data_IF_808117261071
#
_entry.id   IF_808117261071
#
_cell.length_a   1.000
_cell.length_b   1.000
_cell.length_c   1.000
_cell.angle_alpha   90.00
_cell.angle_beta   90.00
_cell.angle_gamma   90.00
#
_symmetry.space_group_name_H-M   'P 1'
#
loop_
_entity.id
_entity.type
_entity.pdbx_description
1 polymer ?
#
# COMPACT_ATOMS: atom_id res chain seq x y z
N UNK A 1 45.55 -34.49 4.27
CA UNK A 1 44.68 -33.35 5.07
C UNK A 1 44.19 -32.32 4.05
N UNK A 2 43.15 -32.87 3.29
CA UNK A 2 42.35 -30.84 2.97
C UNK A 2 41.03 -30.86 3.60
N UNK A 3 41.52 -29.92 4.70
CA UNK A 3 40.50 -29.28 5.14
C UNK A 3 39.78 -28.54 4.22
N UNK A 4 38.53 -29.10 3.57
CA UNK A 4 36.97 -28.71 3.26
C UNK A 4 36.34 -27.52 4.22
N UNK A 5 37.35 -26.49 4.52
CA UNK A 5 36.52 -25.32 5.12
C UNK A 5 34.96 -25.28 4.70
N UNK A 6 34.13 -26.42 4.82
CA UNK A 6 33.07 -25.55 4.70
C UNK A 6 32.30 -24.09 4.80
N UNK A 7 33.03 -23.43 4.09
CA UNK A 7 32.18 -21.74 4.48
C UNK A 7 30.60 -22.63 4.46
N UNK A 8 30.40 -21.72 5.40
CA UNK A 8 28.79 -22.18 6.27
C UNK A 8 27.76 -21.05 4.91
N UNK A 9 27.11 -22.33 4.03
CA UNK A 9 26.20 -21.22 2.65
C UNK A 9 24.64 -20.96 3.59
N UNK A 10 24.94 -19.66 3.16
CA UNK A 10 24.16 -18.37 3.73
C UNK A 10 22.54 -19.93 3.65
N UNK A 11 21.78 -19.36 4.59
CA UNK A 11 20.12 -19.80 5.13
C UNK A 11 19.27 -18.74 5.00
N UNK A 12 18.08 -19.12 4.50
CA UNK A 12 16.87 -17.73 4.60
C UNK A 12 16.96 -17.57 6.21
N UNK A 13 16.74 -18.47 6.89
CA UNK A 13 17.07 -17.81 8.49
C UNK A 13 18.01 -16.91 8.99
N UNK A 14 19.04 -16.89 7.86
CA UNK A 14 19.99 -15.35 8.54
C UNK A 14 20.32 -14.46 7.26
N UNK A 15 19.17 -14.19 6.51
CA UNK A 15 18.46 -13.31 6.21
C UNK A 15 18.39 -11.80 6.73
N UNK A 16 17.88 -11.82 7.97
CA UNK A 16 17.40 -10.49 8.76
C UNK A 16 18.32 -10.45 9.76
N UNK A 17 19.51 -11.09 9.83
CA UNK A 17 20.76 -10.50 10.30
C UNK A 17 21.36 -9.68 9.36
N UNK A 18 21.63 -9.85 7.83
CA UNK A 18 22.18 -9.48 6.65
C UNK A 18 21.46 -8.36 6.43
N UNK A 19 19.95 -8.55 6.35
CA UNK A 19 19.10 -7.26 6.64
C UNK A 19 19.44 -5.75 7.39
N UNK A 20 19.37 -6.33 8.82
CA UNK A 20 19.82 -5.27 9.46
C UNK A 20 21.58 -4.62 9.18
N UNK A 21 22.14 -5.57 9.39
CA UNK A 21 23.90 -5.34 9.17
C UNK A 21 23.89 -4.49 7.74
N UNK A 22 22.98 -4.53 6.93
CA UNK A 22 23.12 -3.66 5.48
C UNK A 22 22.39 -2.27 5.73
N UNK A 23 21.47 -2.55 7.02
CA UNK A 23 21.02 -0.93 7.14
C UNK A 23 22.20 -0.43 8.13
N UNK A 24 22.27 -1.21 9.13
CA UNK A 24 23.79 -0.47 9.91
C UNK A 24 24.74 0.45 8.97
N UNK A 25 25.35 -0.54 8.26
CA UNK A 25 26.37 0.26 7.49
C UNK A 25 26.18 1.29 6.23
N UNK A 26 24.58 1.04 5.82
CA UNK A 26 24.03 2.37 5.32
C UNK A 26 24.09 3.56 5.88
N UNK A 27 24.19 3.27 7.58
CA UNK A 27 23.78 4.40 8.49
C UNK A 27 22.22 4.80 8.19
N UNK A 28 21.66 3.97 8.42
CA UNK A 28 19.87 4.20 7.94
C UNK A 28 19.16 3.54 9.02
N UNK A 29 18.11 4.20 9.68
CA UNK A 29 17.24 2.78 10.71
C UNK A 29 16.44 2.23 9.76
N UNK A 30 16.18 1.11 10.37
CA UNK A 30 15.17 0.14 9.99
C UNK A 30 13.66 0.82 10.76
N UNK A 31 13.78 1.44 11.63
CA UNK A 31 11.65 1.95 11.47
C UNK A 31 12.83 3.19 12.43
N UNK A 32 12.37 4.60 11.96
CA UNK A 32 12.84 5.92 12.86
C UNK A 32 12.03 5.74 13.89
N UNK A 33 12.73 6.44 15.20
CA UNK A 33 12.53 6.83 16.23
C UNK A 33 12.20 5.62 17.40
N UNK A 34 12.36 4.54 17.08
CA UNK A 34 12.54 3.54 18.22
C UNK A 34 13.36 3.07 18.99
N UNK A 35 12.88 3.01 20.12
CA UNK A 35 13.59 3.40 21.71
C UNK A 35 14.53 2.17 21.41
N UNK A 36 14.19 1.29 21.49
CA UNK A 36 15.38 -0.24 21.72
C UNK A 36 15.85 -0.93 20.21
N UNK A 37 16.05 -2.28 20.70
CA UNK A 37 16.44 -2.97 19.39
C UNK A 37 15.40 -3.82 18.59
N UNK A 38 15.83 -3.45 17.62
CA UNK A 38 14.14 -3.86 16.41
C UNK A 38 14.67 -5.17 15.74
N UNK A 39 13.63 -6.70 15.84
CA UNK A 39 13.76 -7.39 15.12
C UNK A 39 12.85 -7.56 14.05
N UNK A 40 13.65 -8.23 12.82
CA UNK A 40 13.07 -8.38 11.18
C UNK A 40 12.05 -10.08 11.61
N UNK A 41 10.68 -9.60 11.20
CA UNK A 41 9.84 -10.97 11.60
C UNK A 41 9.10 -11.32 9.75
N UNK A 42 9.87 -11.85 9.73
CA UNK A 42 8.94 -12.86 8.10
C UNK A 42 7.50 -12.22 7.58
N UNK A 43 6.95 -11.73 7.24
CA UNK A 43 5.09 -11.68 6.94
C UNK A 43 4.80 -12.54 5.56
N UNK A 44 6.00 -12.27 4.66
CA UNK A 44 6.05 -12.81 3.39
C UNK A 44 7.33 -13.29 2.83
N UNK A 45 7.36 -14.58 2.05
CA UNK A 45 8.27 -14.98 1.31
C UNK A 45 7.24 -15.49 0.19
N UNK A 46 8.65 -15.40 -1.37
CA UNK A 46 8.02 -15.89 -2.78
C UNK A 46 8.94 -16.04 -3.41
N UNK A 47 9.56 -16.74 -3.72
CA UNK A 47 10.73 -16.93 -4.85
C UNK A 47 9.45 -16.95 -6.54
N UNK A 48 9.97 -15.95 -7.36
CA UNK A 48 9.07 -16.39 -8.71
C UNK A 48 10.44 -16.72 -9.55
N UNK A 49 10.11 -17.80 -10.37
CA UNK A 49 11.06 -17.76 -11.68
C UNK A 49 11.33 -16.90 -12.62
N UNK A 50 12.56 -16.24 -12.87
CA UNK A 50 13.45 -15.21 -13.61
C UNK A 50 13.67 -13.73 -13.05
N UNK A 51 13.09 -14.31 -11.69
CA UNK A 51 12.97 -13.02 -10.64
C UNK A 51 13.81 -13.36 -9.16
N UNK A 52 13.70 -14.28 -8.98
CA UNK A 52 14.38 -14.76 -7.60
C UNK A 52 13.72 -14.56 -6.67
N UNK A 53 14.01 -14.09 -5.30
CA UNK A 53 13.67 -14.65 -3.83
C UNK A 53 12.73 -12.67 -3.14
N UNK A 54 11.61 -12.94 -2.69
CA UNK A 54 11.27 -11.61 -2.18
C UNK A 54 10.84 -12.25 -0.90
N UNK A 55 11.49 -12.02 0.40
CA UNK A 55 11.18 -11.73 1.23
C UNK A 55 10.53 -10.31 2.32
N UNK A 56 9.20 -10.20 2.50
CA UNK A 56 8.94 -9.17 3.45
C UNK A 56 8.96 -9.17 5.03
N UNK A 57 9.41 -8.02 5.60
CA UNK A 57 9.81 -8.05 7.08
C UNK A 57 8.59 -7.28 7.50
N UNK A 58 8.10 -7.65 8.66
CA UNK A 58 7.90 -6.63 9.60
C UNK A 58 8.64 -6.18 10.96
N UNK A 59 9.06 -5.02 10.94
CA UNK A 59 9.93 -4.37 11.66
C UNK A 59 9.15 -4.12 13.25
N UNK A 60 9.79 -4.97 14.49
CA UNK A 60 8.73 -4.61 15.40
C UNK A 60 10.31 -5.35 16.93
N UNK A 61 9.23 -5.20 18.00
CA UNK A 61 10.77 -5.26 19.16
C UNK A 61 10.45 -6.70 19.67
N UNK A 62 11.77 -7.18 19.86
CA UNK A 62 12.20 -9.02 20.51
C UNK A 62 10.92 -8.73 21.67
N UNK A 63 9.97 -9.77 21.60
CA UNK A 63 9.11 -9.97 22.79
C UNK A 63 7.73 -9.52 22.81
N UNK A 64 7.43 -9.08 21.67
CA UNK A 64 6.45 -8.35 21.30
C UNK A 64 5.14 -9.31 21.09
N UNK A 65 4.17 -9.47 21.73
CA UNK A 65 2.78 -10.30 21.97
C UNK A 65 2.40 -10.35 20.61
N UNK A 66 2.07 -11.70 20.08
CA UNK A 66 1.87 -12.28 18.94
C UNK A 66 0.95 -11.35 18.20
N UNK A 67 0.15 -10.77 19.29
CA UNK A 67 -1.87 -10.49 18.58
C UNK A 67 -1.14 -8.73 18.21
N UNK A 68 -0.38 -8.16 19.35
CA UNK A 68 0.58 -6.90 18.62
C UNK A 68 1.55 -6.90 17.68
N UNK A 69 2.10 -7.77 16.89
CA UNK A 69 2.59 -8.38 15.98
C UNK A 69 1.68 -8.17 14.51
N UNK A 70 0.50 -9.43 14.94
CA UNK A 70 -0.11 -8.77 13.98
C UNK A 70 -0.90 -8.05 13.40
N UNK A 71 -1.51 -7.17 14.50
CA UNK A 71 -1.94 -5.65 14.08
C UNK A 71 -0.47 -4.88 13.50
N UNK A 72 0.14 -4.37 14.24
CA UNK A 72 1.53 -4.06 13.55
C UNK A 72 1.83 -4.80 12.26
N UNK A 73 1.82 -5.83 11.87
CA UNK A 73 2.33 -6.29 10.64
C UNK A 73 1.58 -5.67 9.53
N UNK A 74 0.11 -5.02 9.38
CA UNK A 74 -0.39 -4.02 8.51
C UNK A 74 0.17 -2.83 8.41
N UNK A 75 0.96 -2.57 8.84
CA UNK A 75 1.41 -1.35 9.07
C UNK A 75 2.58 -0.73 7.65
N UNK A 76 2.57 -0.07 6.90
CA UNK A 76 3.54 0.03 6.04
C UNK A 76 4.38 0.51 6.17
N UNK A 77 4.79 1.60 7.54
CA UNK A 77 5.68 2.21 8.14
C UNK A 77 6.83 1.23 8.52
N UNK A 78 6.53 0.19 9.13
CA UNK A 78 6.63 -1.02 9.71
C UNK A 78 7.55 -2.14 8.43
N UNK A 79 7.34 -1.68 7.73
CA UNK A 79 7.46 -2.89 6.03
C UNK A 79 9.26 -2.87 5.47
N UNK A 80 8.96 -3.53 5.59
CA UNK A 80 11.23 -4.05 5.05
C UNK A 80 10.87 -5.11 4.22
N UNK A 81 11.47 -5.11 3.11
CA UNK A 81 11.65 -6.01 2.03
C UNK A 81 12.77 -6.26 1.46
N UNK A 82 13.55 -7.15 1.17
CA UNK A 82 14.59 -8.01 0.39
C UNK A 82 14.08 -8.90 -0.51
N UNK A 83 14.96 -8.19 -1.73
CA UNK A 83 14.74 -9.26 -2.91
C UNK A 83 16.03 -9.75 -3.25
N UNK A 84 16.47 -10.80 -3.75
CA UNK A 84 17.47 -11.40 -4.30
C UNK A 84 17.18 -11.78 -5.62
N UNK A 85 17.94 -11.25 -6.35
CA UNK A 85 18.15 -11.83 -7.57
C UNK A 85 17.75 -13.39 -8.30
N UNK A 86 17.66 -13.43 -9.02
CA UNK A 86 17.71 -15.26 -9.66
C UNK A 86 19.18 -15.35 -9.83
N UNK A 87 20.25 -14.87 -9.81
CA UNK A 87 21.99 -14.91 -9.98
C UNK A 87 22.18 -15.02 -8.65
N UNK A 88 21.52 -14.34 -7.14
CA UNK A 88 21.98 -14.86 -5.83
C UNK A 88 21.46 -16.45 -5.38
N UNK A 89 20.52 -17.29 -6.39
CA UNK A 89 20.35 -18.09 -6.12
C UNK A 89 20.64 -19.44 -6.70
N UNK A 90 20.53 -20.39 -5.89
CA UNK A 90 21.21 -22.08 -7.04
C UNK A 90 19.66 -22.93 -5.92
N UNK A 91 18.75 -22.81 -6.37
CA UNK A 91 17.51 -24.32 -6.03
C UNK A 91 17.21 -23.37 -5.27
N UNK A 92 17.07 -24.09 -4.08
CA UNK A 92 16.89 -23.22 -2.75
C UNK A 92 17.64 -22.54 -2.01
N UNK A 93 19.05 -23.00 -2.37
CA UNK A 93 20.48 -22.07 -1.58
C UNK A 93 20.94 -20.81 -1.82
N UNK A 94 21.69 -19.89 -1.03
CA UNK A 94 21.89 -18.64 -1.65
C UNK A 94 23.52 -19.00 -1.51
N UNK A 95 23.46 -18.18 -3.23
CA UNK A 95 24.91 -18.64 -3.70
C UNK A 95 26.11 -17.83 -3.05
N UNK A 96 25.80 -17.00 -1.75
CA UNK A 96 26.94 -16.01 -1.29
C UNK A 96 26.68 -16.85 0.45
N UNK A 97 28.22 -16.27 1.24
CA UNK A 97 28.11 -16.58 2.36
C UNK A 97 27.96 -14.96 2.89
N UNK A 98 27.81 -15.14 4.41
CA UNK A 98 27.78 -14.02 5.19
C UNK A 98 28.87 -13.16 5.33
N UNK A 99 29.78 -13.81 5.39
CA UNK A 99 31.01 -12.80 5.23
C UNK A 99 31.28 -11.96 3.46
N UNK A 100 30.78 -12.38 2.96
CA UNK A 100 30.79 -12.08 1.41
C UNK A 100 29.55 -10.90 1.20
N UNK A 101 28.57 -11.12 2.08
CA UNK A 101 27.24 -10.27 2.43
C UNK A 101 28.15 -9.15 3.77
N UNK A 102 28.19 -9.11 4.67
CA UNK A 102 29.17 -8.02 5.27
C UNK A 102 30.42 -7.33 4.61
N UNK A 103 31.74 -7.76 3.78
CA UNK A 103 32.18 -7.06 3.35
C UNK A 103 31.58 -6.79 1.45
N UNK A 104 30.37 -7.37 0.87
CA UNK A 104 30.46 -6.61 -0.48
C UNK A 104 30.35 -5.02 -0.45
N UNK A 105 30.79 -4.30 -1.55
CA UNK A 105 30.14 -2.93 -1.57
C UNK A 105 28.72 -2.38 -1.61
N UNK A 106 28.14 -1.97 -0.57
CA UNK A 106 27.29 -1.44 -0.60
C UNK A 106 26.83 0.10 -1.45
N UNK A 107 25.37 -0.11 -2.32
CA UNK A 107 25.22 1.48 -2.69
C UNK A 107 24.08 1.81 -2.02
N UNK A 108 23.67 3.29 -1.62
CA UNK A 108 22.74 3.69 -1.65
C UNK A 108 21.67 4.56 -2.58
N UNK A 109 20.61 3.83 -3.17
CA UNK A 109 20.02 4.80 -4.08
C UNK A 109 19.56 6.18 -3.84
N UNK A 110 19.00 7.13 -4.99
CA UNK A 110 18.32 8.30 -4.50
C UNK A 110 16.75 7.93 -3.96
N UNK A 111 16.38 7.21 -3.92
CA UNK A 111 15.15 6.92 -3.45
C UNK A 111 15.24 6.15 -2.09
N UNK A 112 16.50 5.76 -1.48
CA UNK A 112 16.98 5.29 -0.10
C UNK A 112 17.25 3.71 -0.21
N UNK A 113 16.87 3.18 -1.36
CA UNK A 113 17.00 1.82 -1.20
C UNK A 113 18.65 1.10 -1.16
N UNK A 114 19.21 0.50 -0.41
CA UNK A 114 20.47 -0.21 0.04
C UNK A 114 20.10 -1.34 -1.26
N UNK A 115 21.31 -1.39 -1.96
CA UNK A 115 21.69 -2.53 -2.93
C UNK A 115 23.39 -2.60 -2.73
N UNK A 116 23.32 -4.10 -2.98
CA UNK A 116 24.91 -4.98 -2.97
C UNK A 116 24.92 -5.93 -4.89
N UNK A 117 25.18 -4.59 -5.38
CA UNK A 117 24.84 -5.21 -7.17
C UNK A 117 25.78 -6.35 -7.05
N UNK A 118 26.86 -6.84 -6.45
CA UNK A 118 27.81 -7.95 -6.76
C UNK A 118 27.18 -9.07 -6.45
N UNK A 119 26.46 -8.78 -5.42
CA UNK A 119 25.49 -10.58 -4.96
C UNK A 119 24.22 -10.15 -5.37
N UNK A 120 23.39 -9.09 -5.98
CA UNK A 120 22.10 -9.07 -6.62
C UNK A 120 21.20 -8.95 -4.83
N UNK A 121 21.73 -8.09 -4.33
CA UNK A 121 20.56 -7.77 -3.13
C UNK A 121 20.13 -6.44 -3.43
N UNK A 122 18.56 -6.87 -3.02
CA UNK A 122 18.11 -5.35 -2.52
C UNK A 122 17.35 -4.89 -1.76
N UNK A 123 17.27 -3.83 -1.04
CA UNK A 123 16.90 -3.92 0.52
C UNK A 123 16.25 -2.16 0.60
N UNK A 124 14.78 -2.66 1.26
CA UNK A 124 14.34 -0.96 1.20
C UNK A 124 13.34 -1.23 2.30
N UNK A 125 13.52 -0.37 3.04
CA UNK A 125 11.83 0.08 4.19
C UNK A 125 11.34 1.52 3.18
N UNK A 126 10.05 0.96 3.85
CA UNK A 126 8.80 1.97 3.05
C UNK A 126 9.15 3.26 4.54
N UNK A 127 9.26 5.01 3.29
CA UNK A 127 8.42 4.66 1.92
C UNK A 127 9.76 4.74 0.64
N UNK A 128 10.97 3.74 0.56
CA UNK A 128 12.17 3.60 -0.21
C UNK A 128 11.46 2.94 -1.11
N UNK A 129 11.61 2.84 -2.12
CA UNK A 129 10.88 1.87 -3.32
C UNK A 129 11.41 2.25 -4.66
N UNK A 130 12.07 1.52 -5.67
CA UNK A 130 13.24 1.75 -6.21
C UNK A 130 11.55 1.88 -7.87
N UNK A 131 10.73 0.27 -7.42
CA UNK A 131 10.06 0.19 -8.14
C UNK A 131 8.19 1.29 -8.14
N UNK A 132 8.70 2.07 -7.54
CA UNK A 132 7.45 3.62 -6.62
C UNK A 132 8.46 4.31 -6.64
N UNK A 133 9.20 5.04 -7.51
CA UNK A 133 10.09 6.22 -7.44
C UNK A 133 9.97 7.16 -6.52
N UNK A 134 8.31 7.81 -6.73
CA UNK A 134 7.64 8.65 -6.48
C UNK A 134 6.80 8.25 -5.54
N UNK A 135 6.92 7.39 -4.29
CA UNK A 135 6.17 7.10 -2.86
C UNK A 135 6.38 7.71 -2.15
N UNK A 136 8.03 7.98 -1.76
CA UNK A 136 7.96 9.02 -0.87
C UNK A 136 7.63 10.53 -0.65
N UNK A 137 7.59 10.99 -2.34
CA UNK A 137 7.22 12.32 -2.12
C UNK A 137 5.43 12.15 -2.42
N UNK A 138 4.87 11.07 -2.48
CA UNK A 138 3.52 10.70 -2.51
C UNK A 138 2.90 10.58 -1.39
N UNK A 139 3.55 10.58 0.15
CA UNK A 139 3.66 10.48 1.16
C UNK A 139 3.86 11.46 1.79
N UNK A 140 4.52 13.07 0.98
CA UNK A 140 4.88 13.84 1.34
C UNK A 140 4.05 15.22 1.34
N UNK A 141 3.41 15.45 2.58
CA UNK A 141 2.38 16.46 2.21
C UNK A 141 2.48 17.89 2.83
N UNK A 142 3.67 18.23 2.76
CA UNK A 142 4.07 19.70 2.76
C UNK A 142 3.63 20.48 1.90
N UNK A 143 3.22 21.56 2.67
CA UNK A 143 2.84 22.75 1.76
C UNK A 143 2.86 23.24 0.35
N UNK A 144 4.62 22.81 0.12
CA UNK A 144 5.19 23.78 -0.59
C UNK A 144 5.45 21.96 -1.75
N UNK A 145 5.08 21.49 -1.39
CA UNK A 145 5.32 19.69 -2.48
C UNK A 145 4.31 19.92 -3.44
N UNK A 146 4.71 19.03 -4.71
CA UNK A 146 3.91 18.67 -5.44
C UNK A 146 2.56 18.31 -5.29
N UNK A 147 2.56 17.32 -4.50
CA UNK A 147 0.98 16.86 -3.87
C UNK A 147 -0.01 17.73 -3.29
N UNK A 148 0.38 18.66 -1.93
CA UNK A 148 -0.25 19.34 -1.44
C UNK A 148 -1.27 20.84 -2.70
N UNK A 149 -1.24 20.97 -3.64
CA UNK A 149 -2.55 21.62 -4.70
C UNK A 149 -3.10 20.53 -5.18
N UNK A 150 -2.38 19.29 -5.27
CA UNK A 150 -3.47 18.35 -6.21
C UNK A 150 -4.38 17.80 -5.36
N UNK A 151 -4.06 17.80 -4.02
CA UNK A 151 -5.26 17.36 -2.96
C UNK A 151 -5.86 18.55 -2.64
N UNK A 152 -5.76 19.62 -2.34
CA UNK A 152 -6.52 20.73 -2.73
C UNK A 152 -7.74 20.77 -3.95
N UNK A 153 -7.36 20.19 -5.17
CA UNK A 153 -8.24 20.57 -6.20
C UNK A 153 -8.89 19.08 -6.39
N UNK A 154 -8.45 18.20 -5.76
CA UNK A 154 -9.11 16.63 -6.08
C UNK A 154 -10.35 17.38 -4.74
N UNK A 155 -10.21 18.15 -3.72
CA UNK A 155 -11.29 18.56 -2.76
C UNK A 155 -12.23 18.97 -2.84
N UNK A 156 -11.79 20.08 -3.79
CA UNK A 156 -12.50 21.37 -4.77
C UNK A 156 -13.56 20.51 -5.57
N UNK A 157 -12.84 19.37 -6.60
CA UNK A 157 -13.83 19.23 -7.55
C UNK A 157 -14.78 18.07 -6.65
N UNK A 158 -14.70 17.37 -5.29
CA UNK A 158 -15.24 16.41 -5.07
C UNK A 158 -16.97 17.48 -4.46
N UNK A 159 -15.90 18.38 -3.45
CA UNK A 159 -16.95 19.29 -3.09
C UNK A 159 -17.47 20.48 -4.42
N UNK A 160 -17.23 20.42 -5.16
CA UNK A 160 -18.09 21.71 -6.48
C UNK A 160 -18.07 22.71 -6.13
N UNK A 161 -16.58 23.17 -5.03
CA UNK A 161 -16.38 24.01 -4.31
C UNK A 161 -15.10 24.64 -4.94
N UNK A 162 -14.57 25.82 -5.52
CA UNK A 162 -13.15 26.36 -5.76
C UNK A 162 -13.09 26.75 -4.55
N UNK A 163 -13.88 27.72 -3.71
CA UNK A 163 -13.65 28.22 -2.38
C UNK A 163 -13.02 27.49 -1.54
N UNK A 164 -12.86 26.43 -1.23
CA UNK A 164 -12.15 25.44 -0.52
C UNK A 164 -10.68 25.78 -0.22
N UNK A 165 -10.06 25.64 0.78
CA UNK A 165 -8.64 26.09 0.54
C UNK A 165 -8.14 24.68 1.42
N UNK A 166 -7.10 23.67 0.76
CA UNK A 166 -6.44 23.39 2.07
C UNK A 166 -5.23 23.74 2.85
N UNK A 167 -5.95 23.65 4.55
CA UNK A 167 -4.93 23.83 4.96
C UNK A 167 -3.95 22.80 5.96
N UNK A 168 -4.66 21.65 6.31
CA UNK A 168 -3.49 20.47 6.52
C UNK A 168 -4.00 19.40 5.51
N UNK A 169 -3.18 18.39 5.59
CA UNK A 169 -3.13 17.12 5.11
C UNK A 169 -2.28 16.21 5.74
N UNK A 170 -2.75 15.00 5.75
CA UNK A 170 -1.71 13.75 6.39
C UNK A 170 -2.03 12.63 5.27
N UNK A 171 -0.83 11.42 5.28
CA UNK A 171 -0.77 11.15 3.79
C UNK A 171 -0.76 9.45 5.33
N UNK A 172 -1.58 8.18 5.20
CA UNK A 172 -1.98 7.57 5.86
C UNK A 172 -2.14 5.93 4.95
N UNK A 173 -0.38 5.50 4.49
CA UNK A 173 -0.18 4.05 3.45
C UNK A 173 -1.54 3.57 4.08
N UNK A 174 -2.21 2.88 3.56
CA UNK A 174 -3.04 1.62 3.68
C UNK A 174 -2.88 0.01 2.75
N UNK A 175 -2.20 0.60 2.17
CA UNK A 175 -1.78 -0.87 1.44
C UNK A 175 -0.63 -0.60 0.71
N UNK A 176 0.41 -1.38 0.99
CA UNK A 176 1.58 -1.62 0.19
C UNK A 176 1.96 -2.64 -0.46
N UNK A 177 2.42 -2.81 -1.66
CA UNK A 177 2.99 -4.03 -2.39
C UNK A 177 3.93 -3.77 -2.84
N UNK A 178 5.43 -4.00 -2.18
CA UNK A 178 6.53 -3.43 -2.68
C UNK A 178 6.77 -3.29 -4.53
N UNK A 179 7.09 -2.61 -5.15
CA UNK A 179 7.89 -2.91 -6.20
C UNK A 179 6.64 -2.46 -7.17
N UNK A 180 5.14 -2.54 -6.73
CA UNK A 180 4.14 -2.89 -7.54
C UNK A 180 3.25 -1.60 -7.41
N UNK A 181 2.91 -1.51 -6.56
CA UNK A 181 1.46 -0.24 -6.02
C UNK A 181 1.87 0.01 -4.07
N UNK A 182 1.46 1.31 -4.11
CA UNK A 182 0.64 1.42 -2.97
C UNK A 182 -0.15 2.62 -2.96
N UNK A 183 -1.27 1.98 -2.05
CA UNK A 183 -2.82 2.82 -1.88
C UNK A 183 -2.63 3.88 -0.60
N UNK A 184 -3.04 5.08 -0.17
CA UNK A 184 -2.70 5.78 0.20
C UNK A 184 -4.23 6.58 0.68
N UNK A 185 -4.66 7.24 1.78
CA UNK A 185 -5.34 7.35 2.55
C UNK A 185 -5.25 8.83 2.94
N UNK A 186 -5.79 9.71 2.15
CA UNK A 186 -5.41 11.64 2.68
C UNK A 186 -6.27 11.59 3.55
N UNK A 187 -5.77 12.11 4.93
CA UNK A 187 -6.97 12.50 5.80
C UNK A 187 -6.66 14.28 5.60
N UNK A 188 -7.91 15.17 5.01
CA UNK A 188 -7.29 16.78 4.55
C UNK A 188 -8.35 17.42 5.63
N UNK A 189 -8.01 18.66 6.13
CA UNK A 189 -8.59 19.82 6.51
C UNK A 189 -8.76 20.97 5.54
N UNK A 190 -10.31 21.24 5.50
CA UNK A 190 -9.98 22.54 4.53
C UNK A 190 -10.66 23.46 4.95
N UNK A 191 -10.41 24.82 4.79
CA UNK A 191 -11.73 25.85 5.24
C UNK A 191 -12.15 26.90 4.06
N UNK A 192 -13.22 27.29 4.32
CA UNK A 192 -14.43 28.13 2.84
C UNK A 192 -14.18 29.63 4.02
N UNK A 193 -14.26 30.19 3.61
CA UNK A 193 -14.37 31.56 4.07
C UNK A 193 -15.45 32.24 3.57
N UNK A 194 -16.96 32.22 4.54
CA UNK A 194 -18.01 33.10 3.43
C UNK A 194 -18.46 34.13 4.37
N UNK A 195 -18.61 35.39 4.07
CA UNK A 195 -18.98 36.12 4.20
C UNK A 195 -18.57 36.72 6.14
N UNK A 196 -17.42 36.76 6.39
CA UNK A 196 -16.58 36.90 7.12
C UNK A 196 -16.18 35.82 8.18
N UNK A 197 -17.24 34.44 8.19
CA UNK A 197 -17.20 33.38 8.95
C UNK A 197 -16.08 32.20 8.36
N UNK A 198 -14.99 31.65 8.76
CA UNK A 198 -14.27 30.33 8.20
C UNK A 198 -15.14 29.20 9.21
N UNK A 199 -15.52 28.39 7.59
CA UNK A 199 -15.59 27.17 7.61
C UNK A 199 -15.01 26.06 7.89
N UNK A 200 -14.71 25.36 8.59
CA UNK A 200 -14.29 24.33 8.90
C UNK A 200 -14.59 22.55 8.13
N UNK A 201 -13.98 21.94 7.36
CA UNK A 201 -14.79 20.63 7.30
C UNK A 201 -13.20 19.52 7.06
N UNK A 202 -13.45 18.39 7.87
CA UNK A 202 -12.81 17.36 6.99
C UNK A 202 -13.05 16.58 6.46
N UNK A 203 -12.22 15.88 5.42
CA UNK A 203 -12.59 15.27 4.38
C UNK A 203 -11.20 13.98 3.91
N UNK A 204 -11.62 12.61 3.63
CA UNK A 204 -10.81 11.66 3.31
C UNK A 204 -10.64 11.36 1.52
N UNK A 205 -9.39 11.25 1.38
CA UNK A 205 -9.10 10.87 -0.39
C UNK A 205 -8.56 9.24 -0.21
N UNK A 206 -8.48 9.33 -1.48
CA UNK A 206 -7.64 7.37 -1.64
C UNK A 206 -6.23 7.76 -3.12
N UNK A 207 -5.45 7.55 -2.39
CA UNK A 207 -4.44 8.23 -3.68
C UNK A 207 -3.84 6.37 -4.06
N UNK A 208 -3.49 6.49 -5.19
CA UNK A 208 -2.76 4.86 -5.27
C UNK A 208 -1.72 5.07 -6.72
N UNK A 209 -0.59 5.16 -5.68
CA UNK A 209 0.91 5.24 -6.55
C UNK A 209 0.86 4.43 -7.70
N UNK A 210 1.64 4.10 -8.97
CA UNK A 210 2.00 3.45 -9.64
C UNK A 210 3.50 3.81 -10.31
N UNK A 211 4.50 2.94 -10.50
CA UNK A 211 5.92 3.04 -10.78
C UNK A 211 5.95 3.99 -11.87
N UNK A 212 5.22 3.88 -13.27
CA UNK A 212 5.08 4.60 -14.39
C UNK A 212 3.81 5.91 -14.31
N UNK A 213 4.41 7.21 -15.09
CA UNK A 213 3.32 7.62 -14.83
C UNK A 213 2.46 7.87 -15.49
N UNK A 214 2.47 7.30 -16.90
CA UNK A 214 1.98 7.04 -17.84
C UNK A 214 0.56 5.89 -17.62
N UNK A 215 1.14 5.44 -16.72
CA UNK A 215 0.10 4.06 -16.54
C UNK A 215 -1.07 4.69 -15.59
N UNK A 216 -0.51 5.52 -14.61
CA UNK A 216 -1.26 6.09 -13.55
C UNK A 216 -2.55 6.89 -14.90
N UNK A 217 -2.09 7.75 -15.88
CA UNK A 217 -2.65 8.57 -16.38
C UNK A 217 -3.68 7.91 -17.37
N UNK A 218 -3.48 6.93 -18.03
CA UNK A 218 -3.88 5.96 -18.85
C UNK A 218 -5.11 5.44 -17.91
N UNK A 219 -4.74 4.38 -16.70
CA UNK A 219 -6.32 4.05 -15.59
C UNK A 219 -6.98 5.13 -14.93
N UNK A 220 -6.70 6.46 -14.86
CA UNK A 220 -7.40 7.30 -14.18
C UNK A 220 -8.37 7.55 -15.31
N UNK A 221 -7.97 7.79 -16.99
CA UNK A 221 -8.73 7.98 -17.65
C UNK A 221 -10.00 6.80 -18.23
N UNK A 222 -9.38 5.58 -18.07
CA UNK A 222 -10.20 4.50 -17.88
C UNK A 222 -11.36 5.13 -16.80
N UNK A 223 -11.02 5.18 -15.89
CA UNK A 223 -12.09 4.84 -14.40
C UNK A 223 -12.72 6.22 -14.77
N UNK A 224 -12.34 7.16 -15.41
CA UNK A 224 -13.34 8.72 -15.28
C UNK A 224 -14.14 8.16 -16.60
N UNK A 225 -14.13 7.29 -17.63
CA UNK A 225 -14.68 6.95 -18.85
C UNK A 225 -15.99 5.90 -18.36
N UNK A 226 -15.41 5.00 -17.44
CA UNK A 226 -16.65 4.03 -16.65
C UNK A 226 -17.52 4.60 -15.71
N UNK A 227 -16.75 5.91 -15.08
CA UNK A 227 -17.54 6.87 -13.91
C UNK A 227 -18.68 7.41 -14.41
N UNK A 228 -18.23 8.49 -16.26
CA UNK A 228 -19.39 9.12 -16.55
C UNK A 228 -20.45 8.20 -17.43
N UNK A 229 -19.85 7.25 -17.84
CA UNK A 229 -21.10 6.04 -18.46
C UNK A 229 -21.86 5.84 -17.42
N UNK A 230 -21.17 5.12 -15.74
CA UNK A 230 -22.03 4.75 -15.18
C UNK A 230 -22.65 5.99 -14.23
N UNK A 231 -22.55 6.77 -14.06
CA UNK A 231 -23.18 8.31 -13.76
C UNK A 231 -24.24 8.89 -14.72
N UNK A 232 -24.75 8.62 -15.83
CA UNK A 232 -25.18 9.05 -16.65
C UNK A 232 -26.51 8.19 -16.46
N UNK A 233 -26.24 6.76 -16.04
CA UNK A 233 -27.32 5.72 -15.96
C UNK A 233 -28.46 6.07 -14.64
N UNK A 234 -27.31 6.58 -13.35
CA UNK A 234 -27.63 6.97 -12.62
C UNK A 234 -27.09 5.99 -11.32
N UNK A 235 -25.80 5.38 -11.53
CA UNK A 235 -25.56 3.98 -10.70
C UNK A 235 -24.35 3.75 -11.16
N UNK A 236 -23.45 4.37 -10.48
CA UNK A 236 -22.34 4.87 -10.29
C UNK A 236 -21.33 3.69 -9.44
N UNK A 237 -20.61 2.69 -9.60
CA UNK A 237 -20.21 1.30 -8.97
C UNK A 237 -18.67 1.87 -8.48
N UNK A 238 -17.83 2.68 -9.10
CA UNK A 238 -16.84 3.24 -8.79
C UNK A 238 -16.73 4.28 -7.68
N UNK A 239 -15.81 4.53 -6.87
CA UNK A 239 -15.61 5.84 -6.53
C UNK A 239 -15.62 6.65 -7.54
N UNK A 240 -15.83 8.44 -7.98
CA UNK A 240 -15.63 9.10 -8.19
C UNK A 240 -14.13 9.37 -8.20
N UNK A 241 -13.22 8.99 -9.70
CA UNK A 241 -12.36 9.80 -10.37
C UNK A 241 -11.53 11.42 -10.15
N UNK A 242 -10.96 11.76 -8.89
CA UNK A 242 -11.01 13.24 -8.75
C UNK A 242 -9.68 14.22 -9.64
N UNK A 243 -8.53 13.01 -10.45
CA UNK A 243 -7.62 13.25 -10.79
C UNK A 243 -6.39 12.62 -10.65
N UNK A 244 -5.22 13.27 -10.99
CA UNK A 244 -3.66 13.13 -11.29
C UNK A 244 -2.49 13.79 -10.79
N UNK A 245 -2.22 13.26 -10.14
CA UNK A 245 -0.50 14.21 -10.02
C UNK A 245 0.58 13.15 -10.72
N UNK A 246 0.28 14.11 -12.19
CA UNK A 246 1.69 12.87 -12.98
C UNK A 246 2.82 13.03 -13.12
N UNK A 247 3.42 13.88 -12.11
CA UNK A 247 4.77 13.93 -11.92
C UNK A 247 4.93 12.70 -10.66
N UNK A 248 3.78 12.13 -9.88
CA UNK A 248 4.22 11.41 -9.05
C UNK A 248 3.50 10.19 -9.18
N UNK A 249 3.28 9.71 -11.00
CA UNK A 249 2.38 8.79 -10.76
C UNK A 249 1.07 8.13 -10.06
N UNK A 250 0.50 8.89 -9.51
CA UNK A 250 -0.63 9.02 -8.37
C UNK A 250 -1.81 9.53 -9.17
N UNK A 251 -2.99 8.46 -8.48
CA UNK A 251 -4.15 8.49 -9.21
C UNK A 251 -4.89 8.90 -7.86
N UNK A 252 -5.54 9.80 -7.79
CA UNK A 252 -6.55 10.65 -6.74
C UNK A 252 -7.87 10.06 -6.99
N UNK A 253 -8.69 9.57 -6.19
CA UNK A 253 -9.97 9.03 -5.84
C UNK A 253 -10.75 9.26 -4.47
N UNK A 254 -12.41 9.71 -4.60
CA UNK A 254 -13.49 10.08 -3.69
C UNK A 254 -12.79 8.42 -2.23
N UNK A 255 -13.06 8.94 -1.51
CA UNK A 255 -13.58 8.06 -0.12
C UNK A 255 -14.81 7.73 -0.40
N UNK A 256 -15.21 6.35 -0.11
CA UNK A 256 -16.54 5.76 0.26
C UNK A 256 -16.28 5.92 1.59
N UNK A 257 -17.49 6.99 2.45
CA UNK A 257 -17.40 7.08 3.61
C UNK A 257 -19.56 7.15 3.98
N UNK A 258 -19.69 6.67 4.70
CA UNK A 258 -21.67 6.34 5.28
C UNK A 258 -21.39 8.40 5.06
N UNK A 259 -22.07 8.48 4.57
CA UNK A 259 -22.80 10.01 4.58
C UNK A 259 -23.60 10.05 6.24
N UNK A 260 -22.78 11.27 6.61
CA UNK A 260 -23.48 11.51 7.87
C UNK A 260 -22.45 10.87 9.45
N UNK A 261 -21.12 11.00 9.54
CA UNK A 261 -20.20 10.76 10.47
C UNK A 261 -20.43 12.40 11.17
N UNK A 262 -21.93 13.07 11.61
CA UNK A 262 -21.83 14.14 12.35
C UNK A 262 -21.32 13.76 13.74
N UNK A 263 -19.82 14.57 13.95
CA UNK A 263 -19.50 14.15 15.56
C UNK A 263 -20.55 13.97 16.42
N UNK A 264 -20.58 12.90 17.29
CA UNK A 264 -21.24 12.99 17.87
C UNK A 264 -22.32 11.93 18.27
N UNK A 265 -22.89 11.35 16.89
CA UNK A 265 -24.07 10.17 16.90
C UNK A 265 -23.08 8.73 16.85
N UNK A 266 -22.96 8.22 18.18
CA UNK A 266 -23.07 6.64 18.05
C UNK A 266 -23.70 5.45 17.42
N UNK A 267 -24.52 6.02 15.99
CA UNK A 267 -25.24 4.70 15.29
C UNK A 267 -24.07 4.12 13.95
N UNK A 268 -22.91 3.34 14.78
CA UNK A 268 -22.02 2.67 14.12
C UNK A 268 -23.22 1.83 13.73
N UNK A 269 -23.93 1.61 12.57
CA UNK A 269 -24.15 0.47 11.55
C UNK A 269 -22.32 0.43 10.99
N UNK A 270 -21.73 -0.44 11.45
CA UNK A 270 -20.38 -0.59 11.07
C UNK A 270 -20.25 -0.62 9.72
N UNK A 271 -19.91 0.53 8.40
CA UNK A 271 -20.02 -0.26 7.37
C UNK A 271 -19.22 -1.66 7.25
N UNK A 272 -19.44 -2.88 6.65
CA UNK A 272 -19.09 -3.74 6.48
C UNK A 272 -18.88 -3.56 5.00
N UNK A 273 -17.59 -4.06 5.36
CA UNK A 273 -16.02 -4.00 3.64
C UNK A 273 -15.65 -5.38 3.56
N UNK A 274 -15.21 -5.33 2.30
CA UNK A 274 -14.28 -6.70 1.76
C UNK A 274 -14.85 -7.83 2.42
N UNK A 275 -14.40 -8.73 3.12
CA UNK A 275 -15.18 -10.26 3.05
C UNK A 275 -16.12 -9.73 3.96
N UNK A 276 -16.30 -8.94 5.00
CA UNK A 276 -16.66 -9.05 6.03
C UNK A 276 -18.59 -8.84 5.47
N UNK A 277 -18.25 -7.93 4.43
CA UNK A 277 -19.85 -7.88 3.83
C UNK A 277 -20.46 -8.84 3.22
N UNK A 278 -19.50 -9.64 2.59
CA UNK A 278 -19.83 -11.23 1.87
C UNK A 278 -20.10 -12.42 2.59
N UNK A 279 -19.29 -12.63 3.83
CA UNK A 279 -19.32 -13.18 5.11
C UNK A 279 -20.97 -13.52 5.69
N UNK A 280 -21.30 -14.94 5.32
CA UNK A 280 -22.58 -15.45 6.40
C UNK A 280 -22.45 -15.10 7.81
N UNK A 281 -23.48 -14.56 8.44
CA UNK A 281 -23.43 -14.43 9.63
C UNK A 281 -24.36 -15.22 10.44
N UNK A 282 -23.59 -16.08 11.17
CA UNK A 282 -24.09 -17.31 12.53
C UNK A 282 -24.69 -16.85 13.67
N UNK A 283 -26.08 -17.43 13.27
CA UNK A 283 -26.95 -17.29 14.42
C UNK A 283 -26.77 -18.22 15.85
N UNK A 284 -26.37 -17.87 16.78
CA UNK A 284 -25.78 -18.78 18.13
C UNK A 284 -27.17 -18.73 19.19
N UNK A 285 -27.81 -20.42 19.44
CA UNK A 285 -28.28 -20.36 20.97
C UNK A 285 -27.84 -19.50 21.99
N UNK A 286 -28.25 -20.06 23.04
CA UNK A 286 -28.17 -19.84 24.26
C UNK A 286 -26.65 -20.53 25.05
N UNK A 287 -26.41 -21.77 23.92
CA UNK A 287 -25.61 -23.38 24.41
C UNK A 287 -24.76 -22.82 23.55
N UNK A 288 -24.28 -21.65 22.33
CA UNK A 288 -23.39 -21.47 21.80
C UNK A 288 -23.79 -22.34 20.64
N UNK A 289 -24.29 -22.94 20.56
CA UNK A 289 -24.93 -24.03 19.11
C UNK A 289 -25.48 -22.78 17.98
N UNK A 290 -25.27 -23.12 16.97
CA UNK A 290 -25.49 -22.67 15.76
C UNK A 290 -26.72 -23.23 15.12
N UNK A 291 -27.75 -21.72 15.41
CA UNK A 291 -29.36 -22.02 15.38
C UNK A 291 -29.34 -21.72 13.96
N UNK A 292 -28.80 -20.65 13.15
CA UNK A 292 -29.34 -20.67 11.74
C UNK A 292 -27.76 -19.69 11.04
N UNK A 293 -27.93 -19.88 9.77
CA UNK A 293 -26.68 -19.11 8.82
C UNK A 293 -27.61 -17.91 7.85
N UNK A 294 -26.95 -16.36 8.09
CA UNK A 294 -27.87 -15.82 7.23
C UNK A 294 -26.98 -15.35 6.43
N UNK A 295 -26.76 -15.61 4.90
CA UNK A 295 -26.27 -15.24 3.65
C UNK A 295 -26.59 -14.06 3.15
N UNK A 296 -25.70 -12.97 2.93
CA UNK A 296 -26.13 -11.71 2.46
C UNK A 296 -26.34 -11.88 1.16
N UNK A 297 -27.56 -11.92 0.88
CA UNK A 297 -28.16 -12.33 -0.46
C UNK A 297 -28.30 -10.90 -0.95
N UNK A 298 -28.66 -10.03 -0.47
CA UNK A 298 -28.33 -8.47 -1.36
C UNK A 298 -27.39 -7.83 -1.61
N UNK A 299 -26.56 -8.08 -0.88
CA UNK A 299 -24.75 -7.84 -1.13
C UNK A 299 -24.34 -8.64 -2.23
N UNK A 300 -24.56 -9.86 -2.57
CA UNK A 300 -24.08 -10.76 -3.25
C UNK A 300 -24.91 -10.61 -4.43
N UNK A 301 -26.08 -10.12 -4.91
CA UNK A 301 -26.70 -9.64 -5.83
C UNK A 301 -26.26 -8.15 -5.92
N UNK A 302 -26.04 -7.10 -5.34
CA UNK A 302 -25.90 -5.75 -5.52
C UNK A 302 -23.92 -5.86 -5.90
N UNK A 303 -23.25 -6.71 -5.59
CA UNK A 303 -22.05 -7.01 -6.30
C UNK A 303 -21.77 -8.24 -7.49
N UNK A 304 -22.69 -9.09 -8.09
CA UNK A 304 -22.56 -9.63 -9.37
C UNK A 304 -23.31 -8.61 -10.36
N UNK A 305 -24.38 -7.53 -9.88
CA UNK A 305 -24.82 -6.89 -10.45
C UNK A 305 -23.84 -5.69 -11.26
N UNK A 306 -22.57 -5.11 -9.83
CA UNK A 306 -21.68 -4.42 -10.07
C UNK A 306 -20.84 -4.80 -11.26
N UNK A 307 -20.30 -6.18 -10.43
CA UNK A 307 -19.32 -7.41 -11.62
C UNK A 307 -19.90 -7.02 -13.33
N UNK A 308 -20.99 -7.45 -13.26
CA UNK A 308 -21.63 -7.23 -14.55
C UNK A 308 -21.34 -6.23 -15.54
N UNK A 309 -21.42 -4.98 -14.84
CA UNK A 309 -21.66 -3.41 -15.55
C UNK A 309 -20.21 -3.53 -15.72
N UNK A 310 -19.25 -3.81 -15.04
CA UNK A 310 -17.99 -3.56 -15.22
C UNK A 310 -17.33 -4.29 -16.33
N UNK A 311 -17.65 -5.49 -16.93
CA UNK A 311 -17.48 -6.37 -17.90
C UNK A 311 -18.24 -6.64 -18.98
N UNK A 312 -19.06 -5.76 -18.71
CA UNK A 312 -20.20 -5.24 -20.54
C UNK A 312 -20.16 -3.65 -20.70
N UNK A 313 -19.64 -3.13 -19.51
CA UNK A 313 -19.09 -1.81 -19.65
C UNK A 313 -18.56 -1.29 -21.71
N UNK A 314 -18.59 -0.81 -22.42
CA UNK A 314 -18.66 -0.22 -23.34
C UNK A 314 -16.96 0.40 -23.36
N UNK A 315 -16.40 0.54 -22.17
CA UNK A 315 -14.94 1.07 -22.15
C UNK A 315 -14.11 0.06 -21.76
N UNK A 316 -12.79 -0.05 -22.88
CA UNK A 316 -12.06 -0.55 -22.97
C UNK A 316 -10.86 0.06 -22.26
N UNK A 317 -9.99 -1.00 -21.46
CA UNK A 317 -9.03 -1.01 -21.39
C UNK A 317 -8.07 -0.99 -22.58
N UNK A 318 -7.00 0.01 -22.90
CA UNK A 318 -6.46 -0.33 -23.70
C UNK A 318 -5.08 -1.12 -23.60
N UNK A 319 -4.41 -2.27 -23.94
CA UNK A 319 -3.22 -3.05 -23.87
C UNK A 319 -3.81 -4.30 -23.61
N UNK A 320 -2.85 -5.34 -23.64
CA UNK A 320 -2.82 -6.68 -23.69
C UNK A 320 -3.68 -6.95 -22.22
N UNK A 321 -4.29 -8.03 -21.97
CA UNK A 321 -4.91 -8.27 -20.74
C UNK A 321 -3.88 -8.46 -20.26
N UNK A 322 -3.58 -8.06 -18.83
CA UNK A 322 -2.65 -8.68 -17.85
C UNK A 322 -3.55 -9.47 -16.92
N UNK A 323 -3.01 -11.02 -17.49
CA UNK A 323 -3.43 -11.57 -16.63
C UNK A 323 -2.26 -11.83 -15.44
N UNK A 324 -2.86 -12.61 -13.97
CA UNK A 324 -1.78 -12.60 -12.78
C UNK A 324 -0.41 -13.12 -12.63
N UNK A 325 -0.18 -13.37 -14.17
CA UNK A 325 0.63 -14.84 -14.07
C UNK A 325 1.60 -14.17 -15.36
N UNK A 326 2.63 -13.19 -15.24
CA UNK A 326 3.99 -12.94 -15.86
C UNK A 326 4.98 -13.81 -15.00
#
# INVERSE_FOLDING_TARGET
MKETSHSLELSILELPAIVTHLFERAQRPLLPSAPGPLGLFVRYLRRKPGRGLAVIYSVGEPGTPVAVRKAQAGDPHRAVSLALDESALEGAHIRFTTAQAQQAPLAVQPTGVVQVETLGISVQAFPADNGLPALAASCNTAHNGPLFPALEAAAQAFLHDQEWRLVDARAEPVRYKPASRCVIRYHLTLEHATGGATTRRKLTLFGKVYAEPEQARAIQATMQRIYDEQSQLGMSTLPRPLGTVETLGLTINEAIQPADLEEGVETQAALRTGLRALQPRLVRGRGGEITGVITPAEELRLTAVALARLHTSAVRSEGAPRTGAK
#
